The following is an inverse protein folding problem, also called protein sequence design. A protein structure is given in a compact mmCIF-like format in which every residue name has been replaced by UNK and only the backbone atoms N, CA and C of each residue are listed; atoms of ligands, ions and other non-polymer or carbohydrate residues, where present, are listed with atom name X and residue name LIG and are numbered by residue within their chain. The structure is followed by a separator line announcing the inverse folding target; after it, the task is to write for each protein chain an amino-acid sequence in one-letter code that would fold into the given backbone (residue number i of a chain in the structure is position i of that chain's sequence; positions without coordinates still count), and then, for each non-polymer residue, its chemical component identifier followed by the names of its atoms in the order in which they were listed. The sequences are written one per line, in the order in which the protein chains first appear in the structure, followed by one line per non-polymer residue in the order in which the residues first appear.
data_IF_109106057168
#
_entry.id   IF_109106057168
#
_cell.length_a   1.000
_cell.length_b   1.000
_cell.length_c   1.000
_cell.angle_alpha   90.00
_cell.angle_beta   90.00
_cell.angle_gamma   90.00
#
_symmetry.space_group_name_H-M   'P 1'
#
loop_
_entity.id
_entity.type
_entity.pdbx_description
1 polymer ?
#
# COMPACT_ATOMS: atom_id res chain seq x y z
N UNK A 1 -6.86 -30.99 -17.60
CA UNK A 1 -6.28 -29.67 -17.20
C UNK A 1 -7.56 -29.64 -16.17
N UNK A 2 -7.77 -29.29 -14.84
CA UNK A 2 -8.05 -29.22 -13.95
C UNK A 2 -8.70 -27.34 -14.20
N UNK A 3 -9.66 -26.84 -13.80
CA UNK A 3 -10.10 -24.94 -13.15
C UNK A 3 -9.72 -24.74 -12.54
N UNK A 4 -8.81 -23.65 -12.34
CA UNK A 4 -8.56 -22.90 -10.94
C UNK A 4 -9.81 -22.31 -10.35
N UNK A 5 -9.91 -23.16 -9.25
CA UNK A 5 -10.65 -22.34 -8.27
C UNK A 5 -9.77 -21.51 -7.12
N UNK A 6 -10.55 -20.40 -7.19
CA UNK A 6 -10.57 -19.23 -6.24
C UNK A 6 -10.79 -19.56 -4.99
N UNK A 7 -9.52 -19.19 -4.11
CA UNK A 7 -9.37 -19.50 -2.49
C UNK A 7 -9.14 -18.53 -1.71
N UNK A 8 -9.36 -17.48 -2.21
CA UNK A 8 -8.62 -16.00 -1.75
C UNK A 8 -7.12 -15.81 -2.12
N UNK A 9 -7.27 -14.35 -1.46
CA UNK A 9 -5.99 -13.66 -1.87
C UNK A 9 -5.28 -14.18 -0.18
N UNK A 10 -3.83 -15.06 -0.83
CA UNK A 10 -3.33 -15.14 0.21
C UNK A 10 -2.04 -14.26 1.11
N UNK A 11 -1.55 -13.22 0.19
CA UNK A 11 -0.72 -12.24 0.45
C UNK A 11 -1.34 -11.03 -0.11
N UNK A 12 -1.37 -10.33 1.11
CA UNK A 12 -2.53 -9.25 0.52
C UNK A 12 -1.08 -7.78 0.77
N UNK A 13 -0.93 -6.85 -0.03
CA UNK A 13 0.03 -5.95 -0.18
C UNK A 13 -1.13 -4.78 -0.10
N UNK A 14 -0.73 -3.55 1.05
CA UNK A 14 -1.23 -2.45 0.55
C UNK A 14 -0.41 -1.39 0.52
N UNK A 15 -0.61 -0.55 -0.42
CA UNK A 15 0.51 0.38 -0.33
C UNK A 15 -0.43 1.98 0.69
N UNK A 16 0.06 2.16 1.54
CA UNK A 16 -0.39 3.35 2.57
C UNK A 16 0.08 4.38 2.48
N UNK A 17 -0.13 5.58 2.23
CA UNK A 17 0.23 6.89 1.96
C UNK A 17 -0.47 8.28 3.42
N UNK A 18 -1.12 7.34 4.36
CA UNK A 18 -1.91 7.97 5.57
C UNK A 18 -3.00 8.91 4.81
N UNK A 19 -3.36 8.71 3.33
CA UNK A 19 -4.52 9.85 3.08
C UNK A 19 -5.71 9.01 3.73
N UNK A 20 -6.85 9.84 3.69
CA UNK A 20 -8.43 9.26 4.20
C UNK A 20 -8.66 8.00 3.23
N UNK A 21 -8.43 8.17 1.68
CA UNK A 21 -8.66 6.84 0.91
C UNK A 21 -7.65 5.78 1.45
N UNK A 22 -6.39 6.28 1.77
CA UNK A 22 -5.34 4.83 2.38
C UNK A 22 -5.80 4.59 3.31
N UNK A 23 -6.34 5.10 4.41
CA UNK A 23 -7.32 4.66 5.48
C UNK A 23 -8.29 3.44 5.24
N UNK A 24 -9.49 4.11 4.71
CA UNK A 24 -10.13 3.09 3.97
C UNK A 24 -9.66 1.96 3.21
N UNK A 25 -8.52 1.83 2.18
CA UNK A 25 -8.33 0.97 1.57
C UNK A 25 -7.54 0.06 2.54
N UNK A 26 -7.01 0.37 4.07
CA UNK A 26 -6.01 -0.18 4.82
C UNK A 26 -7.57 -1.46 5.94
N UNK A 27 -8.45 -0.52 5.71
CA UNK A 27 -9.69 -0.78 6.77
C UNK A 27 -10.63 -2.39 5.93
N UNK A 28 -10.34 -2.28 4.28
CA UNK A 28 -10.92 -2.98 3.39
C UNK A 28 -9.67 -4.27 3.58
N UNK A 29 -8.60 -3.89 3.24
CA UNK A 29 -7.46 -5.08 3.35
C UNK A 29 -7.22 -5.79 4.58
N UNK A 30 -7.86 -5.01 5.81
CA UNK A 30 -7.24 -5.96 7.31
C UNK A 30 -8.64 -6.62 7.36
N UNK A 31 -9.91 -6.33 6.88
CA UNK A 31 -11.47 -7.07 6.94
C UNK A 31 -10.69 -7.89 6.40
N UNK A 32 -10.57 -7.83 4.50
CA UNK A 32 -10.02 -9.28 3.77
C UNK A 32 -8.94 -10.06 4.25
N UNK A 33 -7.88 -9.98 4.99
CA UNK A 33 -7.05 -10.97 5.68
C UNK A 33 -7.41 -11.45 6.78
N UNK A 34 -8.34 -10.95 7.74
CA UNK A 34 -8.96 -11.65 8.50
C UNK A 34 -9.90 -12.78 7.97
N UNK A 35 -10.90 -12.46 7.09
CA UNK A 35 -11.42 -13.29 6.50
C UNK A 35 -11.11 -14.29 5.66
N UNK A 36 -10.20 -14.23 4.97
CA UNK A 36 -9.47 -15.03 4.36
C UNK A 36 -8.22 -15.56 4.94
N UNK A 37 -7.83 -15.51 5.79
CA UNK A 37 -6.55 -15.76 6.78
C UNK A 37 -5.37 -15.42 5.93
N UNK A 38 -5.34 -14.39 5.51
CA UNK A 38 -4.06 -14.35 4.69
C UNK A 38 -2.59 -13.05 5.43
N UNK A 39 -2.05 -13.50 4.87
CA UNK A 39 -0.77 -12.52 5.74
C UNK A 39 -0.55 -10.98 4.69
N UNK A 40 -0.53 -10.30 5.87
CA UNK A 40 -0.86 -8.73 5.41
C UNK A 40 0.48 -7.67 4.99
N UNK A 41 1.34 -7.02 3.98
CA UNK A 41 1.95 -6.74 3.84
C UNK A 41 1.65 -4.92 3.30
N UNK A 42 1.98 -3.73 4.42
CA UNK A 42 2.00 -2.34 4.46
C UNK A 42 2.94 -1.57 3.78
N UNK A 43 3.42 -1.22 2.92
CA UNK A 43 4.20 -0.52 2.25
C UNK A 43 4.03 0.95 2.20
N UNK A 44 4.51 1.73 3.05
CA UNK A 44 4.45 3.32 2.67
C UNK A 44 6.17 3.80 2.19
N UNK A 45 6.03 4.48 0.99
CA UNK A 45 7.03 5.38 0.24
C UNK A 45 7.42 6.71 0.80
N UNK A 46 8.40 7.11 0.90
CA UNK A 46 8.51 8.16 1.12
C UNK A 46 9.63 8.97 -0.34
N UNK A 47 8.82 9.96 -1.25
CA UNK A 47 9.17 10.27 -2.35
C UNK A 47 10.21 11.35 -1.41
N UNK A 48 11.89 11.28 -1.96
CA UNK A 48 12.63 12.24 -1.60
C UNK A 48 12.34 13.62 -2.15
N UNK A 49 12.97 14.62 -2.04
CA UNK A 49 13.03 15.66 -2.09
C UNK A 49 14.09 15.82 -3.50
N UNK A 50 13.97 16.82 -4.47
CA UNK A 50 14.70 16.44 -5.89
C UNK A 50 15.46 18.36 -5.88
N UNK A 51 16.48 18.12 -5.77
CA UNK A 51 17.56 17.57 -6.01
C UNK A 51 17.72 16.87 -4.79
N UNK A 52 18.46 15.31 -5.11
CA UNK A 52 18.63 14.12 -3.73
C UNK A 52 19.77 14.92 -2.79
N UNK A 53 20.51 15.50 -3.14
CA UNK A 53 21.53 16.07 -3.06
C UNK A 53 20.97 17.15 -1.85
N UNK A 54 20.13 18.08 -1.93
CA UNK A 54 19.55 18.48 -1.07
C UNK A 54 19.78 18.37 0.13
N UNK A 55 20.12 19.83 1.33
CA UNK A 55 19.94 19.70 2.55
C UNK A 55 18.85 19.51 3.36
N UNK A 56 17.39 19.02 2.58
CA UNK A 56 16.76 18.88 2.93
C UNK A 56 16.10 17.28 3.09
N UNK A 57 17.32 16.66 2.36
CA UNK A 57 16.81 14.83 2.22
C UNK A 57 16.55 14.48 3.25
N UNK A 58 17.44 14.40 4.02
CA UNK A 58 17.43 13.41 5.39
C UNK A 58 16.11 14.64 6.30
N UNK A 59 16.10 14.86 6.79
CA UNK A 59 15.21 16.07 7.52
C UNK A 59 13.39 15.34 6.45
N UNK A 60 13.74 15.31 5.74
CA UNK A 60 12.46 14.56 4.34
C UNK A 60 12.03 13.23 4.64
N UNK A 61 12.80 12.49 4.76
CA UNK A 61 13.03 10.94 5.28
C UNK A 61 13.01 10.97 6.45
N UNK A 62 13.36 11.15 7.62
CA UNK A 62 13.55 11.23 9.03
C UNK A 62 11.74 11.93 9.60
N UNK A 63 11.13 12.44 9.02
CA UNK A 63 9.91 13.22 9.54
C UNK A 63 8.91 12.09 8.66
N UNK A 64 9.11 11.87 7.79
CA UNK A 64 8.18 10.80 6.72
C UNK A 64 8.44 9.36 7.55
N UNK A 65 9.38 8.52 7.80
CA UNK A 65 9.61 7.81 8.66
C UNK A 65 8.94 7.75 9.59
N UNK A 66 9.16 8.97 10.82
CA UNK A 66 7.89 8.77 11.86
C UNK A 66 6.68 9.30 11.50
N UNK A 67 6.63 9.58 10.57
CA UNK A 67 5.19 10.06 10.46
C UNK A 67 4.15 8.24 10.02
N UNK A 68 5.14 7.73 9.29
CA UNK A 68 4.45 6.50 9.00
C UNK A 68 4.47 5.32 10.02
N UNK A 69 5.88 5.29 10.82
CA UNK A 69 5.78 4.40 11.78
C UNK A 69 4.73 4.52 13.14
N UNK A 70 4.40 5.96 13.10
CA UNK A 70 3.84 6.14 13.95
C UNK A 70 1.90 5.45 13.97
N UNK A 71 1.91 5.89 12.29
CA UNK A 71 0.88 5.44 11.85
C UNK A 71 0.67 4.02 11.87
N UNK A 72 1.94 3.48 12.05
CA UNK A 72 1.60 1.79 11.86
C UNK A 72 1.50 1.03 13.14
N UNK A 73 1.50 1.84 14.14
CA UNK A 73 1.32 1.27 16.07
C UNK A 73 -0.40 0.91 15.58
N UNK A 74 -1.03 2.11 15.20
CA UNK A 74 -2.42 1.59 15.06
C UNK A 74 -2.80 0.43 14.13
N UNK A 75 -2.00 0.24 13.05
CA UNK A 75 -2.22 -0.58 11.90
C UNK A 75 -2.14 -1.98 12.56
N UNK A 76 -0.75 -2.16 13.25
CA UNK A 76 -0.23 -3.72 13.93
C UNK A 76 -1.50 -3.73 15.20
N UNK A 77 -2.22 -2.51 15.76
CA UNK A 77 -3.00 -3.20 17.17
C UNK A 77 -4.51 -3.96 16.53
N UNK A 78 -4.67 -2.92 14.91
CA UNK A 78 -5.87 -3.57 14.88
C UNK A 78 -5.73 -5.10 14.08
N UNK A 79 -4.47 -5.43 13.57
CA UNK A 79 -4.11 -6.91 13.35
C UNK A 79 -4.03 -7.71 13.94
N UNK A 80 -3.24 -7.50 15.14
CA UNK A 80 -3.59 -7.98 16.46
C UNK A 80 -5.10 -8.39 16.66
N UNK A 81 -5.61 -7.20 17.01
CA UNK A 81 -7.55 -7.96 17.70
C UNK A 81 -8.11 -8.81 16.75
N UNK A 82 -7.57 -8.94 15.04
CA UNK A 82 -8.13 -9.92 13.84
C UNK A 82 -6.58 -11.21 13.85
N UNK A 83 -6.27 -11.26 14.72
CA UNK A 83 -5.45 -12.43 14.31
C UNK A 83 -4.67 -12.72 13.18
N UNK A 84 -4.26 -11.29 12.23
CA UNK A 84 -3.41 -11.27 10.94
C UNK A 84 -1.84 -11.00 11.26
N UNK A 85 -1.56 -11.93 10.75
CA UNK A 85 0.16 -11.66 10.24
C UNK A 85 0.45 -10.22 9.60
N UNK A 86 1.08 -9.38 10.60
CA UNK A 86 1.49 -8.39 9.91
C UNK A 86 2.83 -7.71 9.60
N UNK A 87 3.24 -7.74 8.35
CA UNK A 87 4.68 -6.86 7.80
C UNK A 87 4.54 -5.43 7.48
N UNK A 88 5.26 -4.42 8.31
CA UNK A 88 5.04 -2.97 7.48
C UNK A 88 6.59 -2.59 6.99
N UNK A 89 6.61 -1.74 6.22
CA UNK A 89 8.36 -1.15 6.09
C UNK A 89 8.00 -0.12 4.99
N UNK A 90 8.41 0.95 5.59
CA UNK A 90 8.87 2.54 4.68
C UNK A 90 9.96 2.48 4.00
N UNK A 91 9.64 2.42 2.70
CA UNK A 91 10.77 2.86 1.46
C UNK A 91 11.16 4.63 1.08
N UNK A 92 12.16 4.94 0.40
CA UNK A 92 12.15 5.86 -0.50
C UNK A 92 12.27 5.23 -1.67
N UNK A 93 11.84 6.45 -2.32
CA UNK A 93 11.96 6.13 -3.86
C UNK A 93 10.41 6.32 -4.27
N UNK A 94 10.35 6.32 -5.77
CA UNK A 94 9.21 6.74 -6.43
C UNK A 94 7.84 5.63 -5.70
N UNK A 95 6.92 6.24 -5.29
CA UNK A 95 5.42 5.11 -4.89
C UNK A 95 5.71 4.49 -5.87
N UNK A 96 5.20 3.91 -7.00
CA UNK A 96 4.95 3.27 -8.10
C UNK A 96 6.07 1.94 -8.38
N UNK A 97 6.91 2.23 -8.65
CA UNK A 97 8.22 1.36 -8.60
C UNK A 97 8.31 0.53 -7.46
N UNK A 98 8.23 1.30 -6.50
CA UNK A 98 8.70 0.73 -5.02
C UNK A 98 7.32 -0.28 -4.70
N UNK A 99 6.19 -0.05 -5.17
CA UNK A 99 5.11 -0.90 -4.57
C UNK A 99 5.06 -2.23 -5.66
N UNK A 100 5.49 -1.53 -7.26
CA UNK A 100 5.17 -2.89 -7.82
C UNK A 100 6.02 -3.68 -7.29
N UNK A 101 7.88 -3.26 -7.46
CA UNK A 101 9.18 -4.23 -6.93
C UNK A 101 8.35 -4.64 -5.39
N UNK A 102 7.66 -4.32 -4.23
CA UNK A 102 7.79 -4.86 -3.56
C UNK A 102 6.52 -6.62 -3.41
N UNK A 103 5.73 -6.02 -4.43
CA UNK A 103 4.61 -6.77 -4.80
C UNK A 103 4.82 -8.50 -5.67
N UNK A 104 6.28 -7.78 -6.76
CA UNK A 104 7.37 -8.96 -7.30
C UNK A 104 7.91 -9.98 -6.16
N UNK A 105 8.47 -9.14 -5.13
CA UNK A 105 9.55 -10.09 -3.94
C UNK A 105 8.72 -10.43 -3.19
N UNK A 106 7.59 -9.76 -2.96
CA UNK A 106 6.57 -10.78 -1.91
C UNK A 106 5.41 -11.90 -2.12
N UNK A 107 5.76 -11.95 -4.09
CA UNK A 107 4.55 -12.47 -4.37
C UNK A 107 3.24 -12.30 -4.44
N UNK A 108 3.08 -10.74 -4.14
CA UNK A 108 1.39 -10.39 -3.84
C UNK A 108 0.19 -11.64 -4.44
N UNK A 109 -0.50 -11.72 -3.88
CA UNK A 109 -2.02 -12.04 -4.98
C UNK A 109 -3.05 -11.12 -5.26
N UNK A 110 -2.77 -9.51 -4.01
CA UNK A 110 -3.57 -8.44 -4.91
C UNK A 110 -2.51 -7.72 -4.00
N UNK A 111 -2.62 -6.01 -4.57
CA UNK A 111 -2.08 -5.21 -4.29
C UNK A 111 -3.09 -3.99 -3.52
N UNK A 112 -3.94 -3.10 -2.57
CA UNK A 112 -4.69 -2.82 -2.67
C UNK A 112 -4.33 -1.15 -2.39
N UNK A 113 -5.45 -0.31 -2.93
CA UNK A 113 -4.75 0.95 -2.78
C UNK A 113 -5.72 2.09 -2.53
N UNK A 114 -5.95 2.91 -1.93
CA UNK A 114 -6.67 3.99 -1.95
C UNK A 114 -7.04 5.04 -3.25
N UNK A 115 -8.27 4.84 -3.63
CA UNK A 115 -8.48 6.18 -4.50
C UNK A 115 -7.71 7.39 -4.59
N UNK A 116 -6.66 8.14 -5.20
CA UNK A 116 -6.11 9.39 -4.69
C UNK A 116 -6.98 10.68 -6.18
N UNK A 117 -7.23 11.38 -5.52
CA UNK A 117 -7.59 12.41 -6.42
C UNK A 117 -7.36 13.43 -6.21
N UNK A 118 -6.80 14.39 -6.85
CA UNK A 118 -6.59 15.68 -5.87
C UNK A 118 -7.45 16.91 -6.26
N UNK A 119 -8.17 16.64 -6.80
CA UNK A 119 -9.49 17.14 -6.63
C UNK A 119 -11.01 16.81 -6.84
N UNK A 120 -12.11 17.35 -6.55
CA UNK A 120 -13.22 16.75 -6.54
C UNK A 120 -13.78 16.87 -8.07
N UNK A 121 -13.60 17.66 -9.07
CA UNK A 121 -13.56 17.78 -10.74
C UNK A 121 -12.71 16.17 -10.90
N UNK A 122 -12.21 15.83 -10.69
CA UNK A 122 -11.26 14.80 -11.19
C UNK A 122 -11.59 13.06 -10.59
N UNK A 123 -12.67 13.48 -9.92
CA UNK A 123 -13.38 12.16 -9.22
C UNK A 123 -13.20 11.45 -9.88
N UNK A 124 -13.59 11.03 -11.26
CA UNK A 124 -13.16 9.63 -12.28
C UNK A 124 -12.11 9.46 -12.67
N UNK A 125 -10.94 10.60 -11.69
CA UNK A 125 -9.57 9.77 -12.62
C UNK A 125 -8.96 9.06 -11.46
N UNK A 126 -7.78 8.06 -11.68
CA UNK A 126 -7.17 7.84 -10.85
C UNK A 126 -5.80 8.30 -10.90
N UNK A 127 -5.47 8.31 -9.87
CA UNK A 127 -4.09 9.22 -9.17
C UNK A 127 -3.36 8.49 -10.36
N UNK A 128 -1.69 9.26 -10.69
CA UNK A 128 -0.63 8.85 -11.42
C UNK A 128 -0.17 7.64 -10.97
N UNK A 129 0.26 7.11 -9.81
CA UNK A 129 0.57 6.61 -9.05
C UNK A 129 -0.35 5.10 -9.25
N UNK A 130 -1.44 4.92 -8.69
CA UNK A 130 -2.74 4.12 -8.79
C UNK A 130 -2.62 3.79 -10.19
N UNK A 131 -2.84 4.64 -11.35
CA UNK A 131 -2.64 4.11 -12.71
C UNK A 131 -2.05 3.57 -13.16
N UNK A 132 -0.10 4.22 -12.63
CA UNK A 132 0.96 3.10 -12.88
C UNK A 132 0.92 1.73 -12.42
N UNK A 133 0.43 1.45 -11.28
CA UNK A 133 0.67 -0.01 -10.60
C UNK A 133 -0.66 -0.61 -11.41
N UNK A 134 -1.57 0.30 -11.78
CA UNK A 134 -2.57 -0.55 -12.27
C UNK A 134 -2.04 -1.43 -13.62
N UNK A 135 -1.14 -0.50 -14.10
CA UNK A 135 -0.74 -0.90 -15.54
C UNK A 135 0.56 -1.81 -15.86
N UNK A 136 1.05 -1.80 -14.62
CA UNK A 136 2.53 -2.80 -14.38
C UNK A 136 2.82 -3.43 -13.71
N UNK A 137 1.47 -3.84 -12.89
CA UNK A 137 1.67 -4.54 -11.98
C UNK A 137 1.17 -6.39 -12.51
N UNK A 138 1.67 -6.90 -11.75
CA UNK A 138 1.48 -8.77 -12.48
C UNK A 138 0.70 -9.37 -11.82
N UNK A 139 0.07 -8.52 -10.98
CA UNK A 139 -1.28 -9.30 -10.20
C UNK A 139 -2.61 -8.22 -9.78
N UNK A 140 -3.85 -8.52 -9.33
CA UNK A 140 -5.02 -8.22 -9.36
C UNK A 140 -4.48 -6.99 -8.80
N UNK A 141 -4.89 -6.05 -9.13
CA UNK A 141 -4.85 -4.17 -7.85
C UNK A 141 -6.66 -3.64 -7.81
N UNK A 142 -6.64 -3.63 -6.47
CA UNK A 142 -7.91 -3.14 -5.86
C UNK A 142 -7.69 -1.82 -5.56
N UNK A 143 -8.69 -1.08 -5.88
CA UNK A 143 -8.32 0.65 -5.88
C UNK A 143 -9.96 0.80 -4.74
N UNK A 144 -9.80 1.40 -3.65
CA UNK A 144 -11.30 1.49 -2.92
C UNK A 144 -11.19 3.14 -2.42
N UNK A 145 -12.22 3.08 -3.12
CA UNK A 145 -12.96 4.36 -2.97
C UNK A 145 -13.16 5.48 -1.64
#
# INVERSE_FOLDING_TARGET
MGSTVFVGFQRILVAYDASPHAEHAMDVALSMAGDMKAKLFVISVIRPPEPAESAEFHAVVDEGREKYERSFISIRERARQKDIELETEVVVGHPAEQIIHKAESMQASVIVMGKRSHTILHRWMIGSNSERVLRYAHCPVMIVH
#
